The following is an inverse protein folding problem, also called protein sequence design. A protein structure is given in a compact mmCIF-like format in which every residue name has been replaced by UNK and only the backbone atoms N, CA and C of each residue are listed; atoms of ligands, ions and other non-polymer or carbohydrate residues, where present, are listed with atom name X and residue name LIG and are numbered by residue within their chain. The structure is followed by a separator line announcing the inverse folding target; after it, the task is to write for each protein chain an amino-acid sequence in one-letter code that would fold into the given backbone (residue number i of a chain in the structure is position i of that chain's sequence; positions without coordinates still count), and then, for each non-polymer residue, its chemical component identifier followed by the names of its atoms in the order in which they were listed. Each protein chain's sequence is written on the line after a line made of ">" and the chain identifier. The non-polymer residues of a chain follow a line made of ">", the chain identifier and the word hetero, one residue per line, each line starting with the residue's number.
data_IF_952325330866
#
_entry.id   IF_952325330866
#
_cell.length_a   1.000
_cell.length_b   1.000
_cell.length_c   1.000
_cell.angle_alpha   90.00
_cell.angle_beta   90.00
_cell.angle_gamma   90.00
#
_symmetry.space_group_name_H-M   'P 1'
#
loop_
_entity.id
_entity.type
_entity.pdbx_description
1 polymer ?
#
# COMPACT_ATOMS: atom_id res chain seq x y z
N UNK A 1 11.77 -43.37 22.60
CA UNK A 1 11.13 -42.14 22.52
C UNK A 1 12.20 -41.44 21.95
N UNK A 2 11.76 -41.23 20.55
CA UNK A 2 12.59 -39.91 19.65
C UNK A 2 12.10 -38.81 19.52
N UNK A 3 12.98 -37.79 20.12
CA UNK A 3 12.31 -36.46 20.14
C UNK A 3 12.80 -35.66 18.38
N UNK A 4 11.63 -35.57 17.79
CA UNK A 4 11.66 -34.67 16.77
C UNK A 4 12.16 -33.13 16.89
N UNK A 5 13.11 -32.94 16.65
CA UNK A 5 13.89 -31.35 17.12
C UNK A 5 13.04 -30.97 15.56
N UNK A 6 11.87 -30.00 15.79
CA UNK A 6 11.56 -29.24 14.92
C UNK A 6 12.79 -28.39 14.48
N UNK A 7 14.11 -28.37 13.68
CA UNK A 7 14.63 -27.50 12.71
C UNK A 7 13.66 -27.03 12.20
N UNK A 8 12.63 -25.45 12.32
CA UNK A 8 12.00 -24.61 11.78
C UNK A 8 13.55 -23.86 10.86
N UNK A 9 13.88 -24.24 9.88
CA UNK A 9 14.68 -23.70 9.35
C UNK A 9 14.68 -22.27 8.25
N UNK A 10 15.26 -21.49 9.21
CA UNK A 10 14.91 -19.84 8.66
C UNK A 10 14.70 -19.98 6.78
N UNK A 11 13.56 -19.91 6.61
CA UNK A 11 12.92 -19.83 5.12
C UNK A 11 13.81 -18.26 4.94
N UNK A 12 14.76 -17.91 3.84
CA UNK A 12 15.30 -17.22 3.30
C UNK A 12 14.37 -15.18 3.41
N UNK A 13 14.51 -14.52 4.43
CA UNK A 13 13.80 -13.35 4.28
C UNK A 13 13.43 -13.20 2.83
N UNK A 14 12.45 -13.05 2.63
CA UNK A 14 12.12 -12.77 1.06
C UNK A 14 11.75 -11.35 1.28
N UNK A 15 13.26 -10.69 -0.06
CA UNK A 15 13.22 -9.13 0.03
C UNK A 15 11.97 -9.01 -1.16
N UNK A 16 11.92 -9.91 -2.25
CA UNK A 16 11.30 -9.18 -3.35
C UNK A 16 9.97 -10.02 -3.30
N UNK A 17 8.94 -9.16 -3.22
CA UNK A 17 7.57 -10.15 -3.16
C UNK A 17 7.33 -10.30 -5.00
N UNK A 18 6.45 -11.38 -4.84
CA UNK A 18 5.95 -12.13 -6.37
C UNK A 18 4.48 -12.02 -6.49
N UNK A 19 3.87 -11.69 -5.70
CA UNK A 19 2.91 -10.74 -5.89
C UNK A 19 2.04 -9.74 -4.97
N UNK A 20 1.12 -9.06 -5.40
CA UNK A 20 0.74 -8.20 -5.19
C UNK A 20 0.22 -7.75 -3.55
N UNK A 21 -0.29 -8.63 -3.13
CA UNK A 21 -0.62 -9.39 -1.80
C UNK A 21 0.78 -9.11 -0.81
N UNK A 22 1.49 -9.76 -1.28
CA UNK A 22 2.73 -9.61 -0.58
C UNK A 22 3.28 -8.86 -0.67
N UNK A 23 3.80 -7.73 -1.60
CA UNK A 23 4.19 -6.60 -1.75
C UNK A 23 3.34 -5.77 -0.32
N UNK A 24 2.49 -5.33 -0.50
CA UNK A 24 1.54 -5.27 0.52
C UNK A 24 1.69 -5.37 2.08
N UNK A 25 1.48 -6.38 2.35
CA UNK A 25 1.98 -7.16 3.29
C UNK A 25 3.38 -7.15 3.25
N UNK A 26 4.24 -7.03 3.36
CA UNK A 26 5.69 -6.68 3.10
C UNK A 26 5.76 -4.69 3.57
N UNK A 27 4.85 -4.00 2.94
CA UNK A 27 5.12 -2.70 3.03
C UNK A 27 4.06 -2.30 4.66
N UNK A 28 3.17 -3.27 4.84
CA UNK A 28 2.54 -3.07 6.21
C UNK A 28 3.46 -3.25 7.51
N UNK A 29 4.23 -4.82 7.12
CA UNK A 29 5.47 -4.74 8.09
C UNK A 29 6.63 -3.89 8.53
N UNK A 30 6.70 -3.24 7.37
CA UNK A 30 7.85 -1.95 7.17
C UNK A 30 7.16 -0.75 8.24
N UNK A 31 6.04 -0.37 8.25
CA UNK A 31 5.31 0.55 8.45
C UNK A 31 5.01 0.35 10.22
N UNK A 32 5.05 -1.01 10.57
CA UNK A 32 4.86 -1.25 12.00
C UNK A 32 6.47 -1.31 12.41
N UNK A 33 7.38 -1.76 11.58
CA UNK A 33 8.86 -1.41 12.68
C UNK A 33 9.10 0.22 12.56
N UNK A 34 8.78 1.00 11.09
CA UNK A 34 9.28 2.41 11.60
C UNK A 34 8.46 3.52 12.61
N UNK A 35 6.75 2.70 12.84
CA UNK A 35 6.26 3.12 14.10
C UNK A 35 6.69 3.06 15.34
N UNK A 36 7.57 1.84 15.20
CA UNK A 36 8.02 1.42 17.04
C UNK A 36 9.65 1.89 17.05
N UNK A 37 10.24 2.12 15.80
CA UNK A 37 11.55 2.55 16.13
C UNK A 37 11.56 3.85 15.67
N UNK A 38 10.94 4.56 15.21
CA UNK A 38 10.70 6.21 14.68
C UNK A 38 9.38 6.69 15.02
N UNK A 39 9.12 6.93 15.94
CA UNK A 39 7.33 6.96 16.36
C UNK A 39 6.82 8.38 15.82
N UNK A 40 7.93 9.73 15.67
CA UNK A 40 7.56 10.68 15.24
C UNK A 40 7.83 11.10 13.53
N UNK A 41 8.48 9.97 12.99
CA UNK A 41 8.22 9.69 11.77
C UNK A 41 7.46 9.72 10.82
N UNK A 42 7.55 10.56 9.81
CA UNK A 42 6.29 11.09 8.96
C UNK A 42 6.45 9.70 8.09
N UNK A 43 7.31 8.79 7.65
CA UNK A 43 7.43 7.84 6.87
C UNK A 43 6.44 6.49 7.06
N UNK A 44 6.19 6.23 7.98
CA UNK A 44 5.26 4.78 8.80
C UNK A 44 3.54 5.59 8.22
N UNK A 45 3.18 6.67 8.15
CA UNK A 45 1.99 7.36 7.59
C UNK A 45 2.03 7.53 6.41
N UNK A 46 2.79 7.73 5.61
CA UNK A 46 2.62 7.79 4.34
C UNK A 46 3.07 6.35 3.34
N UNK A 47 3.45 5.01 4.00
CA UNK A 47 3.52 3.81 3.86
C UNK A 47 1.71 3.40 4.31
N UNK A 48 1.30 3.51 5.21
CA UNK A 48 -0.29 3.14 5.26
C UNK A 48 -1.28 3.37 4.30
N UNK A 49 -0.98 5.08 4.14
CA UNK A 49 -1.47 5.60 3.28
C UNK A 49 -2.01 5.54 1.70
N UNK A 50 -0.12 5.12 1.36
CA UNK A 50 -0.26 4.43 0.39
C UNK A 50 -1.00 2.53 0.06
N UNK A 51 -0.39 1.96 0.70
CA UNK A 51 -1.52 0.51 0.98
C UNK A 51 -3.02 0.88 0.99
N UNK A 52 -3.84 2.07 1.71
CA UNK A 52 -5.01 2.49 1.45
C UNK A 52 -5.23 2.69 0.40
N UNK A 53 -4.67 3.46 -0.22
CA UNK A 53 -4.95 3.89 -1.43
C UNK A 53 -4.39 2.62 -2.68
N UNK A 54 -3.86 1.95 -2.92
CA UNK A 54 -3.18 0.78 -3.61
C UNK A 54 -4.39 -0.51 -3.60
N UNK A 55 -5.29 -0.69 -1.92
CA UNK A 55 -6.08 -1.22 -2.28
C UNK A 55 -8.01 -0.53 -3.11
N UNK A 56 -7.37 0.14 -3.39
CA UNK A 56 -8.66 1.04 -3.40
C UNK A 56 -9.17 1.43 -5.13
N UNK A 57 -9.82 1.11 -5.74
CA UNK A 57 -10.49 1.80 -6.99
C UNK A 57 -9.90 2.94 -7.27
N UNK A 58 -9.63 3.50 -8.93
CA UNK A 58 -8.84 4.61 -8.52
C UNK A 58 -9.91 5.93 -8.75
N UNK A 59 -11.44 5.19 -8.94
CA UNK A 59 -12.55 6.90 -9.12
C UNK A 59 -12.45 6.65 -7.58
N UNK A 60 -12.22 5.95 -7.01
CA UNK A 60 -12.37 5.91 -4.78
C UNK A 60 -11.54 6.89 -4.57
N UNK A 61 -10.31 6.47 -4.83
CA UNK A 61 -9.28 7.28 -4.84
C UNK A 61 -8.93 8.37 -5.36
N UNK A 62 -9.24 9.34 -6.40
CA UNK A 62 -9.71 10.10 -6.86
C UNK A 62 -10.54 11.12 -6.06
N UNK A 63 -11.79 10.81 -5.51
CA UNK A 63 -12.09 11.29 -4.82
C UNK A 63 -11.36 11.91 -3.34
N UNK A 64 -10.93 11.16 -2.66
CA UNK A 64 -10.23 11.15 -1.30
C UNK A 64 -9.34 12.10 -1.30
N UNK A 65 -8.45 11.92 -2.64
CA UNK A 65 -7.53 12.69 -2.90
C UNK A 65 -7.31 13.95 -3.13
N UNK A 66 -8.40 14.49 -4.11
CA UNK A 66 -8.85 15.47 -4.51
C UNK A 66 -10.15 16.43 -4.21
N UNK A 67 -9.57 17.27 -3.13
CA UNK A 67 -10.46 18.26 -1.91
C UNK A 67 -11.15 19.22 -3.45
N UNK A 68 -10.36 19.62 -4.10
CA UNK A 68 -10.89 20.86 -5.04
C UNK A 68 -11.51 19.90 -6.15
N UNK A 69 -11.91 19.94 -6.79
CA UNK A 69 -13.15 19.76 -8.05
C UNK A 69 -12.84 19.79 -9.38
N UNK A 70 -11.81 21.13 -9.45
CA UNK A 70 -11.63 21.25 -10.58
C UNK A 70 -10.06 20.66 -10.71
N UNK A 71 -9.68 20.07 -9.95
CA UNK A 71 -8.39 19.60 -10.60
C UNK A 71 -8.51 18.22 -11.01
N UNK A 72 -9.82 17.31 -10.40
CA UNK A 72 -10.42 16.00 -11.16
C UNK A 72 -10.46 15.98 -12.62
N UNK A 73 -11.53 16.99 -12.82
CA UNK A 73 -11.80 17.00 -13.95
C UNK A 73 -10.80 16.94 -14.63
N UNK A 74 -9.52 18.02 -14.77
CA UNK A 74 -8.58 18.32 -15.56
C UNK A 74 -7.42 16.81 -15.65
N UNK A 75 -7.58 16.07 -14.42
CA UNK A 75 -6.96 14.97 -14.53
C UNK A 75 -7.60 13.99 -15.49
N UNK A 76 -9.01 13.56 -15.37
CA UNK A 76 -9.96 12.52 -15.68
C UNK A 76 -9.91 13.21 -17.53
N UNK A 77 -9.96 14.43 -17.68
CA UNK A 77 -9.30 14.91 -19.33
C UNK A 77 -8.20 14.32 -19.86
N UNK A 78 -6.82 14.21 -18.78
CA UNK A 78 -5.50 13.76 -19.35
C UNK A 78 -5.76 12.21 -19.58
N UNK A 79 -6.41 11.22 -18.59
CA UNK A 79 -6.50 10.54 -18.45
C UNK A 79 -7.77 9.44 -19.29
N UNK A 80 -8.53 10.36 -20.13
CA UNK A 80 -9.50 10.18 -20.74
C UNK A 80 -10.57 9.80 -20.35
N UNK A 81 -11.01 9.43 -19.42
CA UNK A 81 -12.00 8.81 -18.72
C UNK A 81 -13.46 10.16 -18.12
N UNK A 82 -13.20 11.09 -18.59
CA UNK A 82 -14.64 11.98 -18.76
C UNK A 82 -15.96 10.84 -19.80
N UNK A 83 -16.74 10.66 -18.72
CA UNK A 83 -18.02 10.52 -18.92
C UNK A 83 -18.73 11.61 -20.10
N UNK A 84 -18.95 11.01 -20.83
CA UNK A 84 -19.54 12.17 -22.21
C UNK A 84 -21.33 12.62 -21.29
N UNK A 85 -20.99 13.95 -20.96
CA UNK A 85 -22.50 14.04 -20.34
C UNK A 85 -23.57 14.03 -21.56
N UNK A 86 -24.64 13.49 -22.06
CA UNK A 86 -25.80 13.63 -22.34
C UNK A 86 -25.94 14.78 -22.13
#
# INVERSE_FOLDING_TARGET
>A
MTQASQDSASAPLRTTPTTRDEAFTMLAGIAQFFKNTEPQSPVPYLIERAIKWGNMPLEGWLNDVIKDSNVVDSIRDVLGTKEPKQ
#
